data_IF_558591120840
#
_entry.id   IF_558591120840
#
_cell.length_a   1.000
_cell.length_b   1.000
_cell.length_c   1.000
_cell.angle_alpha   90.00
_cell.angle_beta   90.00
_cell.angle_gamma   90.00
#
_symmetry.space_group_name_H-M   'P 1'
#
loop_
_entity.id
_entity.type
_entity.pdbx_description
1 polymer ?
#
# COMPACT_ATOMS: atom_id res chain seq x y z
N UNK A 1 12.13 12.09 4.60
CA UNK A 1 11.55 12.52 5.61
C UNK A 1 10.80 11.28 6.83
N UNK A 2 11.42 10.41 7.83
CA UNK A 2 10.96 9.23 8.02
C UNK A 2 9.39 9.04 8.26
N UNK A 3 8.78 7.67 7.78
CA UNK A 3 7.42 7.54 8.38
C UNK A 3 6.85 7.82 10.15
N UNK A 4 7.68 7.54 10.79
CA UNK A 4 7.43 7.79 11.70
C UNK A 4 7.33 9.35 12.35
N UNK A 5 8.32 10.24 11.75
CA UNK A 5 8.31 11.35 11.79
C UNK A 5 7.32 12.33 11.34
N UNK A 6 6.27 11.52 10.60
CA UNK A 6 5.57 12.40 9.27
C UNK A 6 4.08 12.45 10.33
N UNK A 7 3.22 13.39 10.46
CA UNK A 7 1.63 13.58 10.56
C UNK A 7 0.62 12.85 10.16
N UNK A 8 0.19 12.49 11.38
CA UNK A 8 -0.99 11.46 10.80
C UNK A 8 -1.66 11.96 9.67
N UNK A 9 -1.82 13.06 9.17
CA UNK A 9 -2.72 14.16 8.22
C UNK A 9 -1.59 13.31 7.09
N UNK A 10 -0.06 13.52 7.04
CA UNK A 10 0.81 13.47 5.65
C UNK A 10 0.74 11.83 5.31
N UNK A 11 0.55 10.35 6.46
CA UNK A 11 0.31 9.54 6.44
C UNK A 11 -0.88 9.01 5.82
N UNK A 12 -1.85 9.96 6.02
CA UNK A 12 -3.30 10.10 5.13
C UNK A 12 -3.18 10.41 3.88
N UNK A 13 -2.62 10.87 3.13
CA UNK A 13 -2.39 11.40 1.64
C UNK A 13 -1.53 10.52 1.34
N UNK A 14 -0.46 9.66 1.88
CA UNK A 14 0.41 9.14 1.05
C UNK A 14 -0.23 7.46 1.09
N UNK A 15 -1.30 7.45 1.87
CA UNK A 15 -1.94 6.06 1.79
C UNK A 15 -2.74 6.26 0.45
N UNK A 16 -3.33 7.47 0.45
CA UNK A 16 -4.60 6.99 -0.48
C UNK A 16 -3.96 7.46 -1.64
N UNK A 17 -2.37 8.01 -1.89
CA UNK A 17 -1.77 7.46 -3.04
C UNK A 17 -1.30 6.10 -3.01
N UNK A 18 -0.91 5.54 -2.49
CA UNK A 18 -0.82 3.93 -2.52
C UNK A 18 -2.09 3.18 -2.75
N UNK A 19 -3.00 3.32 -2.43
CA UNK A 19 -4.32 3.63 -2.43
C UNK A 19 -4.88 3.17 -4.08
N UNK A 20 -4.67 4.78 -4.90
CA UNK A 20 -4.46 5.05 -6.00
C UNK A 20 -3.78 4.31 -7.35
N UNK A 21 -2.47 4.09 -6.89
CA UNK A 21 -1.30 3.28 -7.59
C UNK A 21 -1.88 1.86 -7.66
N UNK A 22 -2.17 1.13 -6.16
CA UNK A 22 -2.52 -0.11 -6.53
C UNK A 22 -3.44 -0.72 -6.90
N UNK A 23 -5.12 0.13 -7.40
CA UNK A 23 -5.78 0.27 -8.20
C UNK A 23 -5.52 0.29 -9.14
N UNK A 24 -4.12 1.17 -9.78
CA UNK A 24 -3.86 1.02 -11.40
C UNK A 24 -3.00 -0.25 -11.75
N UNK A 25 -2.27 -0.40 -10.69
CA UNK A 25 -1.94 -1.93 -10.77
C UNK A 25 -2.59 -3.24 -11.24
N UNK A 26 -3.47 -3.02 -10.07
CA UNK A 26 -4.60 -4.45 -9.71
C UNK A 26 -5.49 -4.38 -11.65
N UNK A 27 -5.89 -3.43 -12.28
CA UNK A 27 -6.20 -3.72 -13.74
C UNK A 27 -5.51 -3.57 -14.92
N UNK A 28 -3.81 -4.27 -14.52
CA UNK A 28 -3.05 -4.72 -15.51
C UNK A 28 -2.78 -6.05 -14.93
N UNK A 29 -3.44 -6.62 -14.21
CA UNK A 29 -3.25 -7.95 -13.19
C UNK A 29 -4.88 -8.57 -13.71
N UNK A 30 -4.46 -9.84 -13.55
CA UNK A 30 -5.83 -10.96 -13.33
C UNK A 30 -5.51 -12.23 -12.51
N UNK A 31 -6.43 -12.90 -12.27
CA UNK A 31 -6.31 -13.94 -11.55
C UNK A 31 -5.85 -13.96 -10.29
N UNK A 32 -4.79 -14.43 -9.38
CA UNK A 32 -4.49 -14.27 -7.75
C UNK A 32 -4.05 -13.21 -7.66
N UNK A 33 -2.80 -12.96 -8.08
CA UNK A 33 -2.28 -11.43 -8.30
C UNK A 33 -3.29 -10.00 -8.38
N UNK A 34 -4.21 -9.94 -8.74
CA UNK A 34 -5.45 -9.08 -9.22
C UNK A 34 -5.71 -8.91 -7.83
N UNK A 35 -6.48 -10.14 -7.21
CA UNK A 35 -7.16 -10.45 -5.93
C UNK A 35 -6.42 -10.25 -4.31
N UNK A 36 -5.10 -10.28 -4.80
CA UNK A 36 -4.17 -9.70 -3.73
C UNK A 36 -3.65 -8.58 -3.68
N UNK A 37 -3.77 -8.15 -4.77
CA UNK A 37 -3.49 -6.06 -4.51
C UNK A 37 -4.61 -5.39 -4.20
N UNK A 38 -5.59 -6.20 -4.81
CA UNK A 38 -6.94 -5.36 -4.44
C UNK A 38 -7.08 -5.56 -2.60
N UNK A 39 -6.53 -6.85 -2.19
CA UNK A 39 -7.08 -6.81 -0.72
C UNK A 39 -6.30 -6.33 0.00
N UNK A 40 -4.72 -5.98 -0.40
CA UNK A 40 -3.91 -4.71 0.07
C UNK A 40 -4.38 -3.48 -0.02
N UNK A 41 -4.88 -2.99 -1.23
CA UNK A 41 -5.60 -1.74 -1.50
C UNK A 41 -7.00 -1.53 -0.13
N UNK A 42 -7.76 -2.57 -0.02
CA UNK A 42 -8.98 -2.50 0.20
C UNK A 42 -8.70 -2.66 1.86
N UNK A 43 -7.60 -3.24 2.73
CA UNK A 43 -6.99 -2.73 4.33
C UNK A 43 -6.64 -1.29 4.08
N UNK A 44 -6.12 -0.89 2.85
CA UNK A 44 -5.66 0.68 3.23
C UNK A 44 -6.97 1.28 3.24
N UNK A 45 -7.83 1.16 2.87
CA UNK A 45 -9.26 1.80 2.62
C UNK A 45 -9.66 1.90 4.25
N UNK A 46 -9.77 0.60 4.30
CA UNK A 46 -10.06 0.47 6.19
C UNK A 46 -9.54 0.84 7.15
N UNK A 47 -8.20 0.98 6.56
CA UNK A 47 -7.76 1.75 7.90
C UNK A 47 -7.74 3.15 7.60
N UNK A 48 -7.85 4.16 6.20
CA UNK A 48 -8.34 5.48 6.04
C UNK A 48 -9.56 5.51 6.48
N UNK A 49 -10.73 4.94 6.59
CA UNK A 49 -12.18 5.09 7.44
C UNK A 49 -11.82 5.32 8.77
N UNK A 50 -10.74 4.45 9.28
CA UNK A 50 -11.36 4.92 10.91
C UNK A 50 -9.91 6.38 10.83
N UNK A 51 -11.14 7.11 11.43
CA UNK A 51 -11.00 8.46 12.05
C UNK A 51 -10.55 8.44 13.29
N UNK A 52 -10.55 7.52 14.35
CA UNK A 52 -10.11 7.84 15.11
C UNK A 52 -8.80 7.01 15.71
N UNK A 53 -8.48 6.28 15.04
CA UNK A 53 -6.96 5.28 15.48
C UNK A 53 -5.63 6.48 15.66
N UNK A 54 -5.20 5.82 16.52
CA UNK A 54 -4.59 6.18 17.00
C UNK A 54 -2.53 6.60 16.16
N UNK A 55 -2.13 7.33 15.97
CA UNK A 55 -0.78 7.21 15.10
C UNK A 55 0.03 5.99 15.19
N UNK A 56 0.04 4.84 16.47
CA UNK A 56 1.25 4.06 16.40
C UNK A 56 0.57 2.96 15.62
N UNK A 57 -1.07 2.78 16.09
CA UNK A 57 -1.56 1.76 15.31
C UNK A 57 -1.52 2.08 13.48
N UNK A 58 -1.92 3.29 13.43
CA UNK A 58 -1.69 3.56 11.59
C UNK A 58 -0.29 2.98 11.65
N UNK A 59 0.57 3.47 12.10
CA UNK A 59 1.95 2.91 11.69
C UNK A 59 2.47 1.42 11.04
N UNK A 60 1.82 1.00 12.64
CA UNK A 60 1.92 -0.72 12.40
C UNK A 60 1.03 -1.45 11.38
N UNK A 61 -0.02 -0.54 11.16
CA UNK A 61 -0.91 -1.55 9.36
C UNK A 61 -0.13 -0.73 8.93
N UNK A 62 0.11 0.64 7.97
CA UNK A 62 1.29 0.82 7.37
C UNK A 62 2.38 -0.60 7.11
N UNK A 63 2.91 -1.38 8.12
CA UNK A 63 3.94 -2.01 8.12
C UNK A 63 3.68 -3.22 7.47
N UNK A 64 2.59 -3.49 7.82
CA UNK A 64 1.74 -4.93 7.52
C UNK A 64 1.16 -4.54 5.86
N UNK A 65 0.84 -3.34 5.13
CA UNK A 65 1.13 -2.98 3.80
C UNK A 65 2.04 -3.42 3.16
N UNK A 66 3.26 -2.60 3.94
CA UNK A 66 4.76 -2.73 3.51
C UNK A 66 4.89 -3.75 2.97
N UNK A 67 4.91 -4.98 4.19
CA UNK A 67 4.96 -6.20 4.01
C UNK A 67 4.42 -7.32 2.92
N UNK A 68 3.20 -6.95 2.76
CA UNK A 68 2.22 -7.39 1.82
C UNK A 68 2.69 -6.84 -0.21
N UNK A 69 3.00 -5.79 0.16
CA UNK A 69 3.21 -5.52 -0.98
C UNK A 69 4.72 -5.98 -1.18
N UNK A 70 5.98 -6.47 -0.59
CA UNK A 70 6.92 -6.45 -0.47
C UNK A 70 7.02 -8.34 -1.09
N UNK A 71 6.03 -8.56 -0.39
CA UNK A 71 5.67 -10.43 -1.17
C UNK A 71 5.36 -10.75 -2.05
N UNK A 72 4.22 -9.71 -2.90
CA UNK A 72 4.12 -9.46 -4.00
C UNK A 72 4.75 -9.06 -5.03
N UNK A 73 5.91 -8.04 -4.54
CA UNK A 73 6.66 -8.21 -5.58
C UNK A 73 7.66 -9.30 -5.94
N UNK A 74 7.95 -10.02 -5.31
CA UNK A 74 8.78 -11.08 -4.70
C UNK A 74 7.69 -12.20 -5.62
N UNK A 75 6.78 -12.34 -5.30
CA UNK A 75 6.01 -13.45 -5.94
C UNK A 75 5.35 -13.38 -7.26
N UNK A 76 5.18 -12.12 -8.02
CA UNK A 76 4.90 -12.11 -9.20
C UNK A 76 5.81 -12.00 -10.11
N UNK A 77 5.40 -12.64 -11.61
CA UNK A 77 6.32 -13.31 -12.34
C UNK A 77 6.48 -11.83 -13.29
N UNK A 78 5.59 -11.26 -13.17
CA UNK A 78 5.12 -10.03 -14.55
C UNK A 78 6.59 -8.90 -13.76
N UNK A 79 7.44 -8.26 -14.86
CA UNK A 79 8.44 -7.41 -14.65
C UNK A 79 7.84 -5.80 -14.04
N UNK A 80 6.72 -5.82 -15.30
CA UNK A 80 5.94 -4.81 -15.09
C UNK A 80 5.31 -4.31 -13.65
N UNK A 81 4.66 -5.01 -13.81
CA UNK A 81 3.34 -5.29 -12.30
C UNK A 81 5.35 -5.06 -10.98
N UNK A 82 5.77 -6.21 -11.06
CA UNK A 82 6.81 -5.77 -9.83
C UNK A 82 7.58 -4.40 -9.64
N UNK A 83 7.81 -3.83 -10.90
CA UNK A 83 8.55 -2.20 -11.31
C UNK A 83 7.45 -1.60 -10.61
N UNK A 84 5.75 -1.61 -11.18
CA UNK A 84 4.85 -0.32 -10.65
C UNK A 84 4.88 -0.75 -8.74
N UNK A 85 4.57 -2.04 -8.44
CA UNK A 85 4.36 -2.18 -7.00
C UNK A 85 5.83 -1.79 -5.88
N UNK A 86 7.32 -1.58 -6.82
CA UNK A 86 8.49 -0.96 -5.98
C UNK A 86 8.37 0.31 -6.00
N UNK A 87 7.59 1.06 -7.11
CA UNK A 87 7.20 2.53 -6.91
C UNK A 87 6.13 2.74 -5.84
N UNK A 88 5.02 2.08 -5.93
CA UNK A 88 4.31 2.12 -4.41
C UNK A 88 4.71 2.09 -3.19
N UNK A 89 5.86 1.27 -3.01
CA UNK A 89 6.42 1.29 -1.82
C UNK A 89 7.28 2.37 -1.05
N UNK A 90 8.31 3.09 -2.48
CA UNK A 90 8.74 4.28 -2.77
C UNK A 90 8.17 5.48 -2.18
N UNK A 91 6.53 5.46 -2.44
CA UNK A 91 5.79 6.67 -2.08
C UNK A 91 6.05 6.55 -0.38
N UNK A 92 6.40 5.84 0.41
CA UNK A 92 6.78 5.97 2.00
C UNK A 92 7.87 6.73 2.22
N UNK A 93 8.73 6.94 1.62
CA UNK A 93 10.08 7.61 1.40
C UNK A 93 9.96 8.82 0.62
#
# INVERSE_FOLDING_TARGET
>A
MEVTEMSISDIRKVLKRMMYSLSIVALHESGENRKDIIKIRDEIKKLLKNKNIEKKEVINELGFVVIGISILVESIGDKYTKKALKEVIKELY
#
